data_IF_140092179553
#
_entry.id   IF_140092179553
#
_cell.length_a   1.000
_cell.length_b   1.000
_cell.length_c   1.000
_cell.angle_alpha   90.00
_cell.angle_beta   90.00
_cell.angle_gamma   90.00
#
_symmetry.space_group_name_H-M   'P 1'
#
loop_
_entity.id
_entity.type
_entity.pdbx_description
1 polymer ?
#
# COMPACT_ATOMS: atom_id res chain seq x y z
N UNK A 1 51.17 -2.08 10.31
CA UNK A 1 50.85 -1.65 8.97
C UNK A 1 50.08 -2.22 8.30
N UNK A 2 49.57 -3.64 8.65
CA UNK A 2 48.12 -4.32 7.67
C UNK A 2 47.42 -3.88 8.47
N UNK A 3 46.78 -3.81 9.49
CA UNK A 3 45.39 -3.60 9.97
C UNK A 3 44.55 -2.10 9.86
N UNK A 4 45.36 -1.22 9.49
CA UNK A 4 44.94 -0.23 9.04
C UNK A 4 44.52 -0.18 7.46
N UNK A 5 45.02 -1.06 6.67
CA UNK A 5 44.63 -1.28 5.18
C UNK A 5 43.62 -2.00 5.09
N UNK A 6 43.21 -2.57 5.96
CA UNK A 6 41.68 -3.21 6.41
C UNK A 6 40.31 -2.71 6.95
N UNK A 7 40.75 -1.80 7.42
CA UNK A 7 39.50 -0.86 7.66
C UNK A 7 39.13 -0.04 6.91
N UNK A 8 39.88 0.58 5.81
CA UNK A 8 40.16 1.20 4.96
C UNK A 8 39.25 0.88 3.64
N UNK A 9 39.63 -0.54 3.11
CA UNK A 9 38.77 -1.23 2.54
C UNK A 9 37.17 -1.38 2.23
N UNK A 10 36.76 -1.50 3.92
CA UNK A 10 35.72 -1.73 4.40
C UNK A 10 34.94 -0.55 4.78
N UNK A 11 35.48 0.61 4.80
CA UNK A 11 34.56 1.68 4.63
C UNK A 11 34.30 2.25 3.25
N UNK A 12 35.04 2.03 2.06
CA UNK A 12 34.90 2.32 0.77
C UNK A 12 34.03 1.49 0.42
N UNK A 13 33.87 0.24 0.91
CA UNK A 13 33.08 -0.60 0.30
C UNK A 13 31.56 -0.57 0.88
N UNK A 14 31.42 0.24 2.05
CA UNK A 14 30.22 0.33 2.74
C UNK A 14 30.02 1.70 2.20
N UNK A 15 30.54 2.46 1.85
CA UNK A 15 29.84 4.03 1.57
C UNK A 15 29.45 3.23 -0.33
N UNK A 16 30.10 2.71 -0.86
CA UNK A 16 29.69 2.01 -2.79
C UNK A 16 28.07 1.43 -2.36
N UNK A 17 28.31 0.49 -1.32
CA UNK A 17 26.53 -0.05 -0.89
C UNK A 17 25.87 1.19 -0.71
N UNK A 18 26.12 2.21 0.27
CA UNK A 18 25.36 3.68 0.65
C UNK A 18 25.26 3.84 -0.54
N UNK A 19 26.17 4.49 -1.64
CA UNK A 19 25.53 4.61 -2.93
C UNK A 19 25.11 4.02 -3.33
N UNK A 20 25.01 2.69 -4.03
CA UNK A 20 24.37 1.90 -4.63
C UNK A 20 22.61 1.85 -3.98
N UNK A 21 22.48 1.74 -2.58
CA UNK A 21 21.60 1.84 -2.09
C UNK A 21 20.77 3.14 -2.26
N UNK A 22 21.09 4.24 -1.87
CA UNK A 22 20.67 5.28 -2.32
C UNK A 22 20.48 5.54 -3.55
N UNK A 23 20.95 4.63 -4.60
CA UNK A 23 21.26 4.71 -6.10
C UNK A 23 19.96 3.36 -6.50
N UNK A 24 19.26 2.93 -5.25
CA UNK A 24 18.39 2.19 -5.28
C UNK A 24 16.95 3.51 -4.84
N UNK A 25 16.65 4.18 -6.32
CA UNK A 25 15.78 4.84 -6.28
C UNK A 25 14.08 3.88 -6.13
N UNK A 26 13.81 3.60 -4.98
CA UNK A 26 12.76 3.31 -4.29
C UNK A 26 12.03 4.54 -5.20
N UNK A 27 11.18 3.74 -6.78
CA UNK A 27 11.06 4.87 -7.80
C UNK A 27 10.19 5.51 -7.05
N UNK A 28 10.22 6.97 -7.43
CA UNK A 28 8.90 7.71 -7.12
C UNK A 28 7.83 7.11 -8.04
N UNK A 29 7.51 6.08 -8.28
CA UNK A 29 6.30 5.06 -8.92
C UNK A 29 4.92 6.16 -8.72
N UNK A 30 4.28 7.16 -9.11
CA UNK A 30 3.21 7.65 -8.20
C UNK A 30 2.26 6.68 -9.00
N UNK A 31 1.82 5.62 -8.17
CA UNK A 31 0.59 4.40 -7.77
C UNK A 31 -0.55 5.15 -7.67
N UNK A 32 -1.46 5.15 -8.37
CA UNK A 32 -2.85 5.47 -7.61
C UNK A 32 -2.91 4.38 -6.44
N UNK A 33 -2.29 5.48 -5.38
CA UNK A 33 -2.48 5.21 -3.47
C UNK A 33 -2.44 6.37 -3.19
N UNK A 34 -3.16 6.69 -1.84
CA UNK A 34 -3.38 7.70 -1.32
C UNK A 34 -2.11 8.51 -0.36
N UNK A 35 -1.96 9.01 0.59
CA UNK A 35 -0.91 8.85 1.57
C UNK A 35 -1.20 8.05 2.34
N UNK A 36 -2.04 7.45 2.95
CA UNK A 36 -2.06 6.02 4.22
C UNK A 36 -1.20 5.20 3.46
N UNK A 37 -1.34 4.30 2.27
CA UNK A 37 -0.99 3.69 1.38
C UNK A 37 0.62 3.61 1.22
N UNK A 38 0.79 5.19 0.97
CA UNK A 38 2.52 5.36 0.44
C UNK A 38 3.19 5.54 1.99
N UNK A 39 2.80 5.92 3.65
CA UNK A 39 2.83 5.58 4.94
C UNK A 39 3.31 4.15 4.81
N UNK A 40 2.01 3.29 4.77
CA UNK A 40 2.57 1.99 4.74
C UNK A 40 3.70 0.99 3.71
N UNK A 41 3.43 1.30 2.91
CA UNK A 41 4.26 1.01 1.71
C UNK A 41 5.87 1.10 1.84
N UNK A 42 5.72 2.62 1.76
CA UNK A 42 7.12 3.78 0.91
C UNK A 42 7.77 3.92 2.48
N UNK A 43 7.07 4.64 2.86
CA UNK A 43 8.03 4.96 4.22
C UNK A 43 8.49 3.90 5.38
N UNK A 44 7.43 3.10 5.50
CA UNK A 44 7.53 2.31 6.99
C UNK A 44 8.73 0.90 6.03
N UNK A 45 8.26 0.46 5.14
CA UNK A 45 9.66 -0.14 4.34
C UNK A 45 10.95 0.16 4.02
N UNK A 46 11.22 1.51 4.00
CA UNK A 46 12.44 2.42 4.01
C UNK A 46 12.69 2.82 5.53
N UNK A 47 12.16 2.74 6.22
CA UNK A 47 12.27 2.84 7.60
C UNK A 47 13.09 1.38 8.16
N UNK A 48 12.40 0.01 8.37
CA UNK A 48 12.70 -0.99 8.33
C UNK A 48 14.07 -1.41 7.65
N UNK A 49 14.37 -1.18 6.03
CA UNK A 49 15.35 -1.34 5.37
C UNK A 49 16.46 -0.49 6.14
N UNK A 50 16.45 0.96 6.56
CA UNK A 50 17.52 1.93 7.05
C UNK A 50 17.40 1.40 8.72
N UNK A 51 16.71 0.86 9.39
CA UNK A 51 17.32 -0.30 10.62
C UNK A 51 17.34 -0.94 10.43
N UNK A 52 16.94 -2.21 9.76
CA UNK A 52 18.58 -3.19 9.40
C UNK A 52 20.00 -3.03 8.80
N UNK A 53 19.77 -1.56 8.16
CA UNK A 53 21.13 -1.39 7.90
C UNK A 53 21.73 -0.62 8.88
N UNK A 54 21.36 0.17 10.03
CA UNK A 54 22.10 0.81 11.03
C UNK A 54 22.81 -1.10 12.25
N UNK A 55 21.71 -1.41 12.19
CA UNK A 55 22.11 -3.16 13.17
C UNK A 55 23.51 -3.82 12.54
N UNK A 56 22.72 -4.10 11.24
CA UNK A 56 24.53 -4.17 10.27
C UNK A 56 25.56 -3.67 10.52
N UNK A 57 25.39 -2.69 10.32
CA UNK A 57 26.55 -1.74 10.28
C UNK A 57 26.60 -1.80 11.87
N UNK A 58 26.66 -1.94 12.62
CA UNK A 58 26.80 -1.90 14.28
C UNK A 58 27.41 -3.37 14.58
N UNK A 59 26.93 -4.34 13.93
CA UNK A 59 27.89 -5.55 14.11
C UNK A 59 28.94 -5.58 13.33
N UNK A 60 28.99 -4.84 12.18
CA UNK A 60 30.29 -5.33 11.68
C UNK A 60 31.64 -4.45 12.29
N UNK A 61 31.04 -3.06 12.81
CA UNK A 61 31.94 -2.06 12.68
C UNK A 61 32.66 -2.47 14.42
N UNK A 62 31.58 -3.33 15.41
CA UNK A 62 32.17 -3.13 16.70
C UNK A 62 32.02 -4.81 17.29
N UNK A 63 32.49 -5.32 17.89
CA UNK A 63 32.23 -6.21 18.55
C UNK A 63 30.47 -6.16 19.30
N UNK A 64 30.10 -7.36 18.86
CA UNK A 64 28.46 -7.67 19.39
C UNK A 64 28.70 -8.36 20.65
N UNK A 65 29.38 -9.03 21.19
CA UNK A 65 29.19 -9.28 22.62
C UNK A 65 30.90 -9.11 23.25
N UNK A 66 30.35 -8.79 24.64
CA UNK A 66 31.88 -8.72 25.23
C UNK A 66 31.73 -9.26 26.44
N UNK A 67 32.77 -10.45 27.02
CA UNK A 67 33.01 -10.86 27.77
C UNK A 67 33.71 -11.13 29.10
N UNK A 68 33.46 -11.30 30.19
CA UNK A 68 33.87 -11.01 31.85
C UNK A 68 34.83 -12.43 31.67
N UNK A 69 36.27 -12.36 30.98
CA UNK A 69 37.22 -13.70 31.50
C UNK A 69 38.19 -13.62 32.62
N UNK A 70 38.18 -14.75 33.39
CA UNK A 70 39.30 -14.52 34.14
C UNK A 70 40.33 -14.42 33.73
N UNK A 71 41.46 -13.22 34.48
CA UNK A 71 42.54 -12.97 34.18
C UNK A 71 43.60 -13.38 33.30
N UNK A 72 43.85 -14.95 34.24
CA UNK A 72 45.16 -16.16 33.40
C UNK A 72 44.48 -16.53 32.16
N UNK A 73 43.47 -16.26 31.44
CA UNK A 73 43.04 -16.97 29.88
C UNK A 73 43.43 -15.74 28.85
N UNK A 74 44.29 -16.30 27.99
CA UNK A 74 44.99 -15.25 27.39
C UNK A 74 44.21 -14.98 25.87
N UNK A 75 44.22 -13.53 25.38
CA UNK A 75 43.55 -13.11 24.55
C UNK A 75 42.73 -14.06 23.43
N UNK A 76 43.82 -15.01 22.79
CA UNK A 76 43.01 -16.10 21.77
C UNK A 76 41.95 -16.86 22.23
N UNK A 77 41.77 -17.15 23.59
CA UNK A 77 40.47 -17.60 24.69
C UNK A 77 39.54 -16.98 24.48
N UNK A 78 39.73 -15.69 25.39
CA UNK A 78 39.58 -14.90 24.95
C UNK A 78 37.94 -14.06 24.34
N UNK A 79 38.88 -14.34 22.79
CA UNK A 79 37.94 -14.18 21.78
C UNK A 79 37.58 -15.46 21.44
N UNK A 80 38.03 -16.66 21.71
CA UNK A 80 36.64 -18.06 21.55
C UNK A 80 35.58 -17.75 22.47
N UNK A 81 35.61 -17.15 23.83
CA UNK A 81 34.64 -17.48 24.41
C UNK A 81 33.47 -16.84 24.25
N UNK A 82 33.79 -15.36 23.78
CA UNK A 82 33.39 -14.44 23.19
C UNK A 82 32.14 -14.82 21.52
N UNK A 83 33.23 -15.66 20.67
CA UNK A 83 32.50 -16.25 19.56
C UNK A 83 31.42 -17.50 19.81
N UNK A 84 31.91 -17.93 20.85
CA UNK A 84 31.31 -19.26 21.76
C UNK A 84 29.99 -19.26 22.26
N UNK A 85 30.24 -17.90 22.79
CA UNK A 85 28.71 -17.15 23.67
C UNK A 85 28.08 -16.19 22.84
N UNK A 86 28.71 -15.75 21.64
CA UNK A 86 27.91 -15.52 20.76
C UNK A 86 26.96 -16.02 19.80
N UNK A 87 27.30 -17.53 19.36
CA UNK A 87 26.76 -18.48 18.76
C UNK A 87 25.97 -19.08 19.44
N UNK A 88 26.16 -19.46 21.18
CA UNK A 88 25.27 -20.13 21.59
C UNK A 88 24.30 -19.27 22.23
N UNK A 89 23.78 -20.10 22.95
CA UNK A 89 22.15 -19.06 23.70
C UNK A 89 22.37 -18.86 24.61
N UNK A 90 22.60 -17.02 25.09
CA UNK A 90 22.60 -17.02 26.48
C UNK A 90 21.37 -16.96 27.53
N UNK A 91 21.72 -17.16 28.76
CA UNK A 91 20.56 -16.64 29.43
C UNK A 91 20.77 -15.43 30.44
N UNK A 92 19.71 -15.10 30.93
CA UNK A 92 19.72 -13.93 31.70
C UNK A 92 19.09 -14.13 33.19
N UNK A 93 20.20 -13.55 34.43
CA UNK A 93 19.44 -14.02 35.47
C UNK A 93 19.95 -12.46 36.29
N UNK A 94 18.50 -12.21 36.72
CA UNK A 94 18.51 -11.06 37.84
C UNK A 94 19.47 -11.04 38.87
N UNK A 95 20.29 -9.71 38.91
CA UNK A 95 20.95 -9.42 40.29
C UNK A 95 20.45 -10.29 41.69
N UNK A 96 19.15 -9.81 41.82
CA UNK A 96 18.19 -10.12 42.56
C UNK A 96 18.65 -11.43 43.18
N UNK A 97 18.37 -12.17 42.51
CA UNK A 97 19.03 -13.90 42.73
C UNK A 97 20.44 -14.16 43.12
N UNK A 98 20.89 -14.52 44.52
CA UNK A 98 21.81 -15.07 44.64
C UNK A 98 22.02 -16.15 44.45
N UNK A 99 21.79 -16.81 43.96
CA UNK A 99 22.10 -18.69 43.56
C UNK A 99 22.04 -18.29 41.67
N UNK A 100 22.64 -19.16 41.26
CA UNK A 100 22.66 -19.31 39.86
C UNK A 100 21.35 -20.48 39.53
N UNK A 101 20.38 -20.09 38.14
CA UNK A 101 19.28 -21.00 38.17
C UNK A 101 19.78 -22.46 38.17
N UNK A 102 18.84 -23.64 38.47
CA UNK A 102 19.01 -24.82 38.03
C UNK A 102 19.02 -25.08 36.47
N UNK A 103 19.81 -26.07 36.01
CA UNK A 103 19.55 -26.28 34.53
C UNK A 103 18.50 -26.06 33.68
N UNK A 104 17.48 -27.22 34.44
CA UNK A 104 15.94 -26.47 34.14
C UNK A 104 15.51 -25.05 34.11
N UNK A 105 15.68 -24.35 35.23
CA UNK A 105 15.40 -23.10 34.78
C UNK A 105 16.04 -22.34 33.45
N UNK A 106 17.52 -22.20 33.60
CA UNK A 106 18.05 -21.91 32.62
C UNK A 106 17.39 -21.66 30.69
N UNK A 107 17.18 -22.69 30.78
CA UNK A 107 16.53 -22.85 29.59
C UNK A 107 15.09 -22.13 29.22
N UNK A 108 14.55 -21.55 30.35
CA UNK A 108 13.52 -20.82 30.46
C UNK A 108 13.60 -19.28 30.11
N UNK A 109 14.60 -19.44 30.68
CA UNK A 109 15.77 -17.39 30.45
C UNK A 109 16.55 -17.29 29.18
N UNK A 110 16.83 -18.54 28.20
CA UNK A 110 17.65 -18.20 27.13
C UNK A 110 17.22 -17.17 26.33
N UNK A 111 17.55 -16.35 25.79
CA UNK A 111 17.74 -15.20 25.01
C UNK A 111 18.24 -16.10 23.17
N UNK A 112 17.31 -15.93 22.78
CA UNK A 112 17.74 -16.55 21.15
C UNK A 112 17.46 -15.59 20.62
N UNK A 113 16.52 -14.49 20.17
CA UNK A 113 16.13 -13.29 19.42
C UNK A 113 17.06 -12.17 19.22
N UNK A 114 18.11 -12.05 19.72
CA UNK A 114 19.31 -11.01 19.17
C UNK A 114 19.96 -11.50 17.69
N UNK A 115 19.66 -12.33 18.18
CA UNK A 115 21.31 -13.07 16.99
C UNK A 115 20.53 -12.69 15.69
N UNK A 116 18.62 -13.01 15.59
CA UNK A 116 18.11 -13.06 13.85
C UNK A 116 16.88 -11.61 14.06
N UNK A 117 17.82 -10.56 14.60
CA UNK A 117 17.00 -9.43 14.56
C UNK A 117 17.40 -8.81 13.25
N UNK A 118 18.25 -8.70 12.47
CA UNK A 118 18.86 -8.36 11.20
C UNK A 118 17.93 -8.64 10.14
N UNK A 119 18.17 -9.95 10.01
CA UNK A 119 16.92 -11.18 9.65
C UNK A 119 15.84 -10.98 9.18
N UNK A 120 14.68 -11.15 10.86
CA UNK A 120 13.38 -10.63 11.40
C UNK A 120 13.17 -9.21 10.38
N UNK A 121 14.09 -8.36 10.79
CA UNK A 121 14.06 -6.69 10.08
C UNK A 121 13.88 -6.86 9.10
N UNK A 122 14.51 -7.40 7.87
CA UNK A 122 14.76 -7.52 6.58
C UNK A 122 13.25 -8.01 5.77
N UNK A 123 13.02 -9.52 6.43
CA UNK A 123 11.66 -9.98 6.44
C UNK A 123 10.77 -9.20 6.82
N UNK A 124 10.16 -8.50 7.29
CA UNK A 124 9.46 -7.42 8.09
C UNK A 124 9.28 -6.14 6.90
N UNK A 125 10.64 -5.88 6.40
CA UNK A 125 10.27 -4.97 5.33
C UNK A 125 10.07 -5.30 3.97
N UNK A 126 9.94 -6.55 3.41
CA UNK A 126 9.55 -7.42 2.78
C UNK A 126 8.20 -7.50 2.49
N UNK A 127 7.90 -7.96 4.03
CA UNK A 127 6.35 -8.48 3.81
C UNK A 127 5.65 -7.10 3.78
N UNK A 128 6.23 -5.94 4.50
CA UNK A 128 5.08 -4.51 4.74
C UNK A 128 5.31 -3.91 3.33
N UNK A 129 6.06 -4.48 2.24
CA UNK A 129 6.10 -3.85 0.99
C UNK A 129 5.06 -4.56 -0.11
N UNK A 130 4.76 -6.05 0.39
CA UNK A 130 3.94 -6.96 -0.57
C UNK A 130 2.72 -6.14 -0.98
N UNK A 131 2.11 -5.49 0.06
CA UNK A 131 0.67 -4.73 -0.89
C UNK A 131 0.67 -4.15 -1.60
N UNK A 132 1.71 -3.61 -1.80
CA UNK A 132 1.94 -2.48 -2.81
C UNK A 132 2.07 -3.28 -4.58
N UNK A 133 2.83 -4.57 -4.14
CA UNK A 133 3.25 -5.30 -4.94
C UNK A 133 1.66 -6.10 -5.82
N UNK A 134 1.11 -6.53 -4.97
CA UNK A 134 -0.16 -6.99 -5.17
C UNK A 134 -0.89 -5.98 -5.93
N UNK A 135 -1.25 -4.62 -5.13
CA UNK A 135 -1.71 -3.63 -5.90
C UNK A 135 -1.52 -3.37 -7.35
N UNK A 136 -0.22 -3.17 -7.68
CA UNK A 136 0.14 -3.03 -9.19
C UNK A 136 0.16 -4.20 -10.22
N UNK A 137 0.18 -5.15 -9.55
CA UNK A 137 -0.36 -6.64 -10.44
C UNK A 137 -1.33 -6.31 -10.78
N UNK A 138 -2.30 -6.34 -9.72
CA UNK A 138 -4.06 -6.91 -9.79
C UNK A 138 -5.06 -5.60 -10.62
N UNK A 139 -4.27 -4.57 -10.06
CA UNK A 139 -4.86 -3.35 -10.98
C UNK A 139 -4.79 -3.19 -11.90
N UNK A 140 -3.01 -3.72 -12.79
CA UNK A 140 -3.03 -3.97 -14.52
C UNK A 140 -3.92 -5.17 -15.15
N UNK A 141 -4.07 -6.10 -14.65
CA UNK A 141 -4.84 -7.19 -15.01
C UNK A 141 -6.47 -6.59 -14.40
N UNK A 142 -7.22 -5.67 -14.08
CA UNK A 142 -8.20 -5.06 -13.89
C UNK A 142 -8.80 -4.72 -15.11
N UNK A 143 -7.94 -4.38 -16.24
CA UNK A 143 -8.34 -4.13 -17.83
C UNK A 143 -8.69 -2.69 -17.98
N UNK A 144 -8.09 -2.07 -17.14
CA UNK A 144 -8.06 -0.62 -16.95
C UNK A 144 -7.08 -0.21 -15.74
N UNK A 145 -5.88 0.78 -16.73
CA UNK A 145 -4.33 0.96 -15.56
C UNK A 145 -4.77 2.08 -14.52
N UNK A 146 -5.06 2.06 -13.84
CA UNK A 146 -5.09 3.40 -12.46
C UNK A 146 -4.52 3.90 -12.31
N UNK A 147 -3.21 3.27 -12.42
CA UNK A 147 -1.53 3.58 -12.04
C UNK A 147 -1.12 4.40 -12.85
N UNK A 148 -1.47 3.95 -14.42
CA UNK A 148 -1.17 4.69 -15.53
C UNK A 148 -1.83 6.06 -15.80
N UNK A 149 -2.66 6.05 -15.61
CA UNK A 149 -3.59 7.47 -15.93
C UNK A 149 -3.46 8.11 -14.97
N UNK A 150 -3.15 7.95 -13.63
CA UNK A 150 -2.77 8.86 -12.20
C UNK A 150 -1.29 9.42 -12.72
N UNK A 151 -0.51 8.17 -13.36
CA UNK A 151 1.03 8.83 -13.28
C UNK A 151 0.66 9.99 -14.72
N UNK A 152 0.36 9.67 -15.48
CA UNK A 152 0.08 10.33 -17.25
C UNK A 152 -0.62 11.65 -16.54
N UNK A 153 -1.89 12.03 -15.28
CA UNK A 153 -2.18 12.86 -14.63
C UNK A 153 -1.40 13.84 -13.92
N UNK A 154 -0.26 13.29 -13.17
CA UNK A 154 0.36 13.75 -12.07
C UNK A 154 1.69 14.65 -13.37
N UNK A 155 2.11 13.76 -14.51
CA UNK A 155 3.09 14.43 -15.75
C UNK A 155 2.60 15.61 -16.38
N UNK A 156 0.90 15.85 -16.08
CA UNK A 156 0.43 17.10 -17.11
C UNK A 156 0.71 18.23 -16.39
N UNK A 157 1.27 18.13 -14.86
CA UNK A 157 0.97 19.21 -13.80
C UNK A 157 2.58 19.75 -14.20
N UNK A 158 3.27 19.11 -14.30
CA UNK A 158 4.83 19.40 -15.13
C UNK A 158 5.38 19.97 -16.18
N UNK A 159 3.97 20.24 -17.22
CA UNK A 159 3.82 20.34 -18.46
C UNK A 159 3.40 21.63 -18.95
N UNK A 160 4.06 22.47 -20.45
CA UNK A 160 3.55 23.44 -21.00
C UNK A 160 1.98 23.40 -20.87
N UNK A 161 1.32 24.75 -21.04
CA UNK A 161 -0.55 24.39 -21.12
C UNK A 161 -0.60 23.69 -22.79
N UNK A 162 0.12 24.08 -23.99
CA UNK A 162 -0.18 23.27 -24.98
C UNK A 162 -0.25 21.65 -25.42
N UNK A 163 0.95 21.27 -23.70
CA UNK A 163 1.52 20.02 -24.08
C UNK A 163 0.61 18.81 -23.34
N UNK A 164 0.17 19.82 -21.96
CA UNK A 164 -0.94 19.93 -21.18
C UNK A 164 -2.39 19.11 -21.38
N UNK A 165 -2.93 20.26 -22.67
CA UNK A 165 -4.10 20.16 -23.05
C UNK A 165 -4.24 19.03 -24.13
N UNK A 166 -2.83 18.06 -24.92
CA UNK A 166 -3.50 17.50 -25.66
C UNK A 166 -3.27 16.10 -24.42
N UNK A 167 -2.07 16.17 -23.91
CA UNK A 167 -2.16 15.17 -22.48
C UNK A 167 -3.61 14.82 -21.78
N UNK A 168 -4.23 15.90 -21.54
CA UNK A 168 -5.54 16.16 -20.99
C UNK A 168 -6.99 15.67 -22.15
N UNK A 169 -6.79 15.95 -22.90
CA UNK A 169 -7.53 15.32 -24.21
C UNK A 169 -7.31 13.65 -24.14
N UNK A 170 -6.39 13.31 -23.95
CA UNK A 170 -6.01 11.78 -24.12
C UNK A 170 -5.99 10.93 -22.97
N UNK A 171 -5.98 12.07 -21.99
CA UNK A 171 -6.53 11.08 -20.28
C UNK A 171 -8.23 10.95 -20.35
N UNK A 172 -8.95 12.13 -21.01
CA UNK A 172 -10.35 11.88 -20.68
C UNK A 172 -10.72 11.23 -22.03
N UNK A 173 -10.32 10.89 -23.42
CA UNK A 173 -10.44 9.79 -23.79
C UNK A 173 -10.29 8.30 -23.69
N UNK A 174 -9.09 8.00 -23.04
CA UNK A 174 -9.36 6.71 -22.10
C UNK A 174 -9.88 6.55 -20.89
N UNK A 175 -10.09 7.47 -20.54
CA UNK A 175 -11.31 7.35 -19.26
C UNK A 175 -12.76 7.21 -20.29
N UNK A 176 -13.10 7.97 -20.70
CA UNK A 176 -14.14 7.25 -21.59
C UNK A 176 -14.68 5.75 -22.23
N UNK A 177 -13.66 5.42 -22.65
CA UNK A 177 -13.57 4.26 -23.20
C UNK A 177 -13.52 3.09 -22.23
N UNK A 178 -12.72 3.50 -21.03
CA UNK A 178 -12.74 2.82 -20.14
C UNK A 178 -14.11 2.66 -19.19
N UNK A 179 -15.01 3.74 -19.33
CA UNK A 179 -16.13 3.88 -18.44
C UNK A 179 -17.39 3.20 -19.40
N UNK A 180 -17.15 2.67 -20.88
CA UNK A 180 -17.98 1.96 -21.56
C UNK A 180 -19.57 2.71 -21.81
N UNK A 181 -18.97 4.65 -22.39
CA UNK A 181 -19.64 5.04 -23.27
C UNK A 181 -20.38 4.58 -24.33
N UNK A 182 -19.42 3.99 -24.92
CA UNK A 182 -20.15 3.12 -26.27
C UNK A 182 -21.00 2.11 -26.05
N UNK A 183 -21.28 1.34 -25.19
CA UNK A 183 -22.10 0.44 -24.81
C UNK A 183 -23.07 1.41 -24.19
N UNK A 184 -22.86 1.77 -23.16
CA UNK A 184 -24.11 2.64 -22.58
C UNK A 184 -25.79 3.03 -23.29
N UNK A 185 -24.96 3.48 -24.43
CA UNK A 185 -25.84 3.88 -25.62
C UNK A 185 -26.76 3.07 -26.56
N UNK A 186 -26.49 1.73 -26.01
CA UNK A 186 -26.66 0.26 -26.39
C UNK A 186 -28.27 -0.10 -25.39
N UNK A 187 -27.77 -0.20 -24.41
CA UNK A 187 -28.12 -0.91 -23.36
C UNK A 187 -29.23 0.32 -22.60
N UNK A 188 -29.50 1.76 -22.67
CA UNK A 188 -30.05 2.43 -22.78
C UNK A 188 -31.62 3.05 -23.27
N UNK A 189 -31.38 2.12 -24.39
CA UNK A 189 -32.56 2.12 -25.58
C UNK A 189 -33.05 0.63 -24.94
N UNK A 190 -32.75 -0.07 -24.37
CA UNK A 190 -33.39 -1.44 -23.66
C UNK A 190 -33.81 -1.25 -22.07
N UNK A 191 -33.27 -0.23 -21.59
CA UNK A 191 -33.61 -0.50 -19.88
C UNK A 191 -35.01 0.60 -19.91
N UNK A 192 -35.50 1.28 -20.93
CA UNK A 192 -36.70 1.63 -20.90
C UNK A 192 -38.00 0.66 -20.53
N UNK A 193 -37.59 -0.49 -21.01
CA UNK A 193 -38.56 -1.41 -21.03
C UNK A 193 -38.31 -2.68 -19.98
N UNK A 194 -37.13 -2.68 -19.25
CA UNK A 194 -36.88 -3.38 -18.07
C UNK A 194 -36.48 -3.35 -16.70
N UNK A 195 -37.39 -2.17 -16.20
CA UNK A 195 -36.89 -1.59 -14.93
C UNK A 195 -37.98 -1.76 -13.83
N UNK A 196 -37.58 -3.29 -13.49
CA UNK A 196 -38.73 -4.31 -12.12
C UNK A 196 -37.37 -5.49 -11.74
N UNK A 197 -36.51 -5.13 -10.75
CA UNK A 197 -36.23 -5.99 -9.81
C UNK A 197 -35.18 -5.50 -8.89
N UNK A 198 -34.91 -5.16 -7.59
CA UNK A 198 -34.57 -4.68 -6.65
C UNK A 198 -33.52 -6.02 -6.20
N UNK A 199 -33.87 -7.13 -6.53
CA UNK A 199 -33.49 -8.33 -5.47
C UNK A 199 -31.88 -8.75 -6.24
N UNK A 200 -31.55 -8.26 -7.99
CA UNK A 200 -30.12 -8.61 -8.30
C UNK A 200 -29.09 -7.74 -7.62
N UNK A 201 -29.29 -6.83 -7.16
CA UNK A 201 -28.20 -5.55 -6.91
C UNK A 201 -27.49 -6.68 -5.53
N UNK A 202 -28.25 -7.24 -4.53
CA UNK A 202 -27.97 -7.98 -3.37
C UNK A 202 -27.20 -8.94 -3.79
N UNK A 203 -27.50 -10.19 -4.54
CA UNK A 203 -26.73 -10.95 -5.36
C UNK A 203 -25.36 -10.84 -5.99
N UNK A 204 -25.23 -9.94 -6.61
CA UNK A 204 -23.96 -9.39 -7.31
C UNK A 204 -22.90 -9.15 -6.37
N UNK A 205 -23.00 -9.18 -4.93
CA UNK A 205 -21.93 -8.71 -4.09
C UNK A 205 -20.51 -10.30 -3.64
N UNK A 206 -21.06 -11.22 -4.41
CA UNK A 206 -19.62 -12.36 -4.34
C UNK A 206 -20.07 -13.34 -5.08
N UNK A 207 -19.27 -13.70 -6.49
CA UNK A 207 -17.54 -13.47 -6.51
C UNK A 207 -17.52 -12.62 -7.74
N UNK A 208 -16.92 -11.27 -7.18
CA UNK A 208 -17.01 -9.81 -8.56
C UNK A 208 -15.02 -10.41 -9.02
N UNK A 209 -14.83 -11.24 -8.49
CA UNK A 209 -13.32 -11.80 -9.20
C UNK A 209 -13.09 -12.23 -10.70
N UNK A 210 -14.53 -13.26 -11.10
CA UNK A 210 -14.38 -13.03 -12.56
C UNK A 210 -14.88 -13.02 -13.52
N UNK A 211 -16.21 -11.76 -12.97
CA UNK A 211 -17.70 -11.05 -13.76
C UNK A 211 -17.15 -9.82 -13.99
N UNK A 212 -16.19 -9.18 -14.40
CA UNK A 212 -15.63 -7.88 -13.64
C UNK A 212 -15.30 -6.37 -14.87
N UNK A 213 -16.14 -6.96 -16.18
CA UNK A 213 -15.49 -5.86 -16.86
C UNK A 213 -16.62 -4.61 -17.29
N UNK A 214 -18.32 -5.50 -16.60
CA UNK A 214 -19.48 -4.06 -16.52
C UNK A 214 -19.99 -3.93 -15.10
N UNK A 215 -19.30 -3.65 -14.08
CA UNK A 215 -20.04 -3.50 -12.94
C UNK A 215 -19.01 -2.35 -12.48
N UNK A 216 -19.59 -0.94 -12.87
CA UNK A 216 -18.90 0.52 -12.26
C UNK A 216 -18.54 0.99 -11.05
N UNK A 217 -18.38 -0.80 -9.84
CA UNK A 217 -18.00 -0.75 -8.71
C UNK A 217 -16.58 -1.52 -8.61
N UNK A 218 -16.07 -2.19 -9.69
CA UNK A 218 -14.97 -2.86 -9.66
C UNK A 218 -14.00 -2.37 -9.49
N UNK A 219 -13.16 -1.44 -9.93
CA UNK A 219 -12.47 -0.13 -9.63
C UNK A 219 -11.96 0.11 -7.96
N UNK A 220 -13.25 0.27 -7.49
CA UNK A 220 -13.38 1.00 -6.13
C UNK A 220 -13.41 -0.40 -5.00
N UNK A 221 -13.87 -1.60 -5.61
CA UNK A 221 -13.67 -2.74 -4.57
C UNK A 221 -12.53 -3.24 -4.76
N UNK A 222 -12.07 -3.20 -5.86
CA UNK A 222 -10.75 -3.92 -5.72
C UNK A 222 -9.35 -3.05 -5.14
N UNK A 223 -9.81 -1.89 -4.93
CA UNK A 223 -8.61 -0.83 -3.72
C UNK A 223 -9.41 -1.03 -2.55
N UNK A 224 -10.54 -1.48 -2.15
CA UNK A 224 -11.23 -1.61 -0.91
C UNK A 224 -9.97 -3.32 -0.54
N UNK A 225 -10.53 -4.07 -1.30
CA UNK A 225 -9.50 -5.58 -0.68
C UNK A 225 -7.91 -4.98 -0.48
N UNK A 226 -7.43 -4.09 -1.69
CA UNK A 226 -6.14 -3.79 -1.27
C UNK A 226 -5.78 -2.77 0.48
N UNK A 227 -6.64 -1.89 0.70
CA UNK A 227 -7.06 -1.67 1.92
C UNK A 227 -6.76 -2.49 2.87
N UNK A 228 -7.75 -3.76 3.12
CA UNK A 228 -7.67 -4.91 3.87
C UNK A 228 -6.30 -5.66 3.66
N UNK A 229 -5.99 -5.77 2.74
CA UNK A 229 -4.36 -6.22 2.55
C UNK A 229 -3.16 -5.53 3.31
N UNK A 230 -3.72 -3.94 2.82
CA UNK A 230 -2.59 -3.48 4.25
C UNK A 230 -2.71 -3.54 5.50
N UNK A 231 -4.03 -3.31 5.61
CA UNK A 231 -4.44 -3.30 7.33
C UNK A 231 -3.55 -5.30 7.80
N UNK A 232 -4.13 -5.91 7.36
CA UNK A 232 -4.01 -7.34 6.99
C UNK A 232 -2.18 -7.57 7.64
N UNK A 233 -1.62 -6.84 6.84
CA UNK A 233 0.12 -6.54 6.71
C UNK A 233 0.21 -5.65 8.07
N UNK A 234 -0.13 -5.29 8.75
CA UNK A 234 0.17 -4.35 9.59
C UNK A 234 0.09 -4.92 10.79
N UNK A 235 -1.26 -5.41 11.32
CA UNK A 235 -1.14 -6.77 11.65
C UNK A 235 -0.63 -7.53 12.17
N UNK A 236 0.05 -8.08 11.19
CA UNK A 236 0.83 -8.89 10.55
C UNK A 236 2.12 -8.99 11.11
N UNK A 237 2.68 -7.44 10.87
CA UNK A 237 3.87 -6.98 11.38
C UNK A 237 3.59 -6.79 13.03
N UNK A 238 2.70 -6.08 13.61
CA UNK A 238 2.57 -6.22 15.03
C UNK A 238 2.59 -7.51 15.72
N UNK A 239 1.64 -8.49 14.97
CA UNK A 239 1.56 -10.17 15.51
C UNK A 239 3.37 -10.39 15.52
N UNK A 240 3.80 -10.37 14.18
CA UNK A 240 5.32 -10.83 14.28
C UNK A 240 6.44 -10.24 14.76
N UNK A 241 6.31 -9.11 15.42
CA UNK A 241 7.10 -8.26 16.26
C UNK A 241 7.27 -8.72 18.14
N UNK A 242 5.84 -8.92 18.40
CA UNK A 242 5.11 -9.32 19.45
C UNK A 242 5.27 -10.82 19.92
N UNK A 243 5.73 -11.77 18.67
CA UNK A 243 6.31 -13.08 19.29
C UNK A 243 7.41 -13.53 18.93
N UNK A 244 8.01 -12.82 17.97
CA UNK A 244 9.62 -12.60 17.78
C UNK A 244 10.67 -12.33 19.28
N UNK A 245 9.67 -11.26 20.23
CA UNK A 245 9.89 -10.56 21.39
C UNK A 245 10.09 -11.25 22.44
N UNK A 246 9.20 -12.57 22.22
CA UNK A 246 8.28 -13.28 23.34
C UNK A 246 7.20 -12.49 24.24
N UNK A 247 6.07 -11.48 23.49
CA UNK A 247 5.31 -11.31 24.63
C UNK A 247 3.90 -11.53 24.68
N UNK A 248 3.45 -12.04 25.37
CA UNK A 248 2.31 -12.31 25.51
C UNK A 248 1.15 -11.69 24.83
N UNK A 249 1.18 -10.06 24.86
CA UNK A 249 0.37 -9.17 24.82
C UNK A 249 0.63 -8.19 23.09
N UNK A 250 -0.34 -8.10 22.28
CA UNK A 250 0.22 -6.97 21.21
C UNK A 250 0.50 -5.51 22.02
N UNK A 251 -0.29 -5.13 22.91
CA UNK A 251 0.51 -3.84 23.50
C UNK A 251 1.78 -3.53 24.22
N UNK A 252 2.33 -4.79 23.63
CA UNK A 252 3.62 -4.34 24.39
C UNK A 252 4.73 -3.27 24.40
N UNK A 253 4.49 -2.42 23.17
CA UNK A 253 5.10 -1.10 23.28
C UNK A 253 4.44 0.05 23.97
N UNK A 254 3.40 -0.06 24.30
CA UNK A 254 3.02 0.42 25.33
C UNK A 254 3.73 0.46 26.88
N UNK A 255 3.46 -0.91 26.93
CA UNK A 255 4.26 -1.52 28.40
C UNK A 255 5.83 -1.22 28.71
N UNK A 256 6.36 -1.22 27.28
CA UNK A 256 7.50 -1.00 27.53
C UNK A 256 7.90 0.69 27.79
N UNK A 257 6.97 1.34 27.08
CA UNK A 257 7.31 3.06 27.31
C UNK A 257 7.05 3.30 28.68
N UNK A 258 5.67 2.79 29.19
CA UNK A 258 5.68 3.31 30.26
C UNK A 258 6.80 2.68 31.09
N UNK A 259 7.06 1.71 31.28
CA UNK A 259 8.34 0.96 32.22
C UNK A 259 9.77 2.06 32.15
N UNK A 260 9.70 2.61 30.76
CA UNK A 260 10.89 3.35 30.58
C UNK A 260 10.66 4.70 31.11
N UNK A 261 9.86 5.14 31.05
CA UNK A 261 9.24 6.58 31.63
C UNK A 261 9.42 6.45 33.09
N UNK A 262 9.51 5.48 33.64
CA UNK A 262 8.66 5.01 35.05
C UNK A 262 10.45 4.55 35.98
N UNK A 263 11.52 4.84 34.83
CA UNK A 263 13.02 4.69 35.25
C UNK A 263 12.82 3.03 35.80
N UNK A 264 11.91 2.07 35.59
CA UNK A 264 12.13 0.79 35.36
C UNK A 264 12.91 0.32 34.67
N UNK A 265 14.20 -0.35 34.98
CA UNK A 265 15.36 -1.02 33.89
C UNK A 265 15.08 -2.10 33.47
N UNK A 266 15.43 -2.84 32.58
CA UNK A 266 15.76 -4.29 32.02
C UNK A 266 16.12 -5.50 32.79
N UNK A 267 16.54 -4.88 34.43
CA UNK A 267 16.82 -6.05 34.82
C UNK A 267 15.48 -6.23 36.12
N UNK A 268 14.74 -5.51 35.89
CA UNK A 268 13.49 -6.10 36.58
C UNK A 268 12.48 -6.29 35.50
N UNK A 269 12.06 -6.02 34.09
CA UNK A 269 11.57 -6.34 33.09
C UNK A 269 11.58 -7.41 32.42
N UNK A 270 13.05 -7.24 32.20
CA UNK A 270 13.38 -9.34 32.09
C UNK A 270 13.16 -9.11 30.47
N UNK A 271 12.96 -7.95 29.96
CA UNK A 271 12.85 -7.75 28.51
C UNK A 271 13.94 -6.68 28.04
N UNK A 272 14.90 -7.18 26.75
CA UNK A 272 15.64 -6.62 26.29
C UNK A 272 17.51 -6.31 27.61
N UNK A 273 17.88 -7.55 28.07
CA UNK A 273 18.79 -7.96 29.16
C UNK A 273 19.93 -7.34 28.46
N UNK A 274 20.61 -6.42 28.95
CA UNK A 274 22.14 -5.84 28.67
C UNK A 274 23.25 -6.38 29.16
N UNK A 275 23.12 -7.64 30.13
CA UNK A 275 23.88 -8.18 30.69
C UNK A 275 23.24 -9.72 30.84
N UNK A 276 24.61 -10.77 30.36
CA UNK A 276 23.33 -11.77 30.30
C UNK A 276 25.08 -13.29 30.76
N UNK A 277 24.49 -14.58 30.70
CA UNK A 277 25.37 -15.85 31.34
C UNK A 277 26.26 -16.31 30.37
N UNK A 278 26.28 -16.97 30.36
CA UNK A 278 27.27 -17.98 28.52
C UNK A 278 27.70 -19.21 29.97
N UNK A 279 27.71 -20.14 29.45
CA UNK A 279 27.87 -21.65 29.83
C UNK A 279 28.85 -22.38 28.81
N UNK A 280 30.14 -22.61 29.29
CA UNK A 280 31.20 -22.65 28.39
C UNK A 280 31.54 -24.33 28.79
N UNK A 281 31.28 -25.19 28.07
CA UNK A 281 31.73 -26.69 28.11
C UNK A 281 33.26 -27.02 28.05
N UNK A 282 34.50 -26.71 29.12
CA UNK A 282 35.95 -26.81 28.91
C UNK A 282 36.25 -28.69 29.10
N UNK A 283 36.52 -29.10 28.35
CA UNK A 283 37.04 -30.53 28.73
C UNK A 283 38.36 -30.57 29.72
N UNK A 284 38.14 -30.91 30.78
CA UNK A 284 39.65 -31.13 31.45
C UNK A 284 39.53 -32.30 32.22
N UNK A 285 40.56 -32.95 31.79
CA UNK A 285 41.22 -34.47 32.43
C UNK A 285 40.22 -35.53 31.72
N UNK A 286 39.36 -35.77 30.68
CA UNK A 286 38.58 -36.07 30.27
C UNK A 286 37.08 -35.79 30.79
N UNK A 287 37.06 -35.02 31.89
CA UNK A 287 35.24 -34.48 32.49
C UNK A 287 35.43 -33.27 31.72
N UNK A 288 33.87 -33.10 31.71
CA UNK A 288 33.19 -31.51 31.27
C UNK A 288 33.16 -31.02 32.76
N UNK A 289 33.86 -29.64 32.28
CA UNK A 289 33.60 -28.61 33.36
C UNK A 289 32.97 -27.33 32.70
N UNK A 290 31.99 -27.04 33.11
CA UNK A 290 31.64 -26.14 32.04
C UNK A 290 31.53 -24.96 33.42
N UNK A 291 32.33 -23.77 32.77
CA UNK A 291 32.35 -22.20 33.32
C UNK A 291 31.27 -21.22 32.93
N UNK A 292 30.68 -21.09 34.10
CA UNK A 292 29.30 -19.66 33.81
C UNK A 292 30.38 -18.30 33.67
N UNK A 293 30.60 -17.87 32.81
CA UNK A 293 30.88 -16.25 32.09
C UNK A 293 29.63 -15.34 32.02
N UNK A 294 30.00 -14.08 32.69
CA UNK A 294 29.01 -12.84 32.49
C UNK A 294 29.71 -11.74 31.21
N UNK A 295 28.29 -11.53 30.13
CA UNK A 295 28.69 -11.42 29.00
C UNK A 295 27.66 -9.71 29.08
N UNK A 296 28.14 -9.02 28.15
CA UNK A 296 27.61 -7.67 28.03
C UNK A 296 26.90 -7.75 26.56
N UNK A 297 25.87 -7.06 26.21
CA UNK A 297 24.83 -7.03 25.29
C UNK A 297 24.73 -5.90 24.56
N UNK A 298 25.60 -5.04 23.66
CA UNK A 298 25.21 -3.59 23.87
C UNK A 298 24.46 -3.34 22.51
N UNK A 299 24.03 -4.53 22.14
CA UNK A 299 22.81 -4.35 20.52
C UNK A 299 21.72 -4.09 20.80
N UNK A 300 21.63 -4.73 22.64
CA UNK A 300 20.04 -4.63 22.60
C UNK A 300 19.65 -3.63 23.69
N UNK A 301 20.21 -2.60 23.82
CA UNK A 301 19.87 -1.29 24.01
C UNK A 301 19.44 -0.31 22.83
N UNK A 302 19.69 -0.50 21.52
CA UNK A 302 19.18 -0.08 20.83
C UNK A 302 18.17 -0.93 20.08
N UNK A 303 17.86 -2.46 20.06
CA UNK A 303 16.89 -2.83 19.78
C UNK A 303 15.89 -2.82 20.79
N UNK A 304 16.20 -2.28 21.48
CA UNK A 304 15.30 -1.90 22.70
C UNK A 304 14.23 -0.69 22.34
N UNK A 305 14.35 0.58 22.02
CA UNK A 305 14.52 1.83 21.72
C UNK A 305 13.92 1.24 20.14
N UNK A 306 14.44 1.00 19.03
CA UNK A 306 13.86 0.47 18.10
C UNK A 306 13.13 -0.21 18.27
N UNK A 307 11.90 -1.26 18.36
CA UNK A 307 11.30 -1.91 19.16
C UNK A 307 10.20 -1.55 19.27
N UNK A 308 10.28 -0.30 20.11
CA UNK A 308 9.11 0.29 20.97
C UNK A 308 8.70 1.26 19.88
N UNK A 309 10.21 2.06 19.08
CA UNK A 309 9.62 2.90 17.99
C UNK A 309 8.83 2.35 16.87
N UNK A 310 9.24 1.26 16.68
CA UNK A 310 8.41 0.68 15.54
C UNK A 310 6.93 -0.07 16.05
N UNK A 311 6.73 -0.14 17.14
CA UNK A 311 5.24 -0.19 17.54
C UNK A 311 4.53 1.06 17.39
N UNK A 312 4.88 1.93 18.19
CA UNK A 312 4.18 3.19 17.79
C UNK A 312 3.95 3.44 16.61
N UNK A 313 4.97 3.47 15.15
CA UNK A 313 4.71 3.64 13.82
C UNK A 313 3.76 2.91 13.38
N UNK A 314 3.93 1.64 13.67
CA UNK A 314 2.90 0.71 12.64
C UNK A 314 0.83 1.17 13.58
N UNK A 315 1.20 1.18 15.00
CA UNK A 315 -0.57 1.58 15.49
C UNK A 315 -0.44 3.10 14.61
N UNK A 316 0.17 3.90 14.49
CA UNK A 316 0.18 5.27 13.67
C UNK A 316 -0.40 4.92 12.23
N UNK A 317 0.38 3.72 11.35
CA UNK A 317 -0.15 3.31 10.26
C UNK A 317 -1.61 2.52 9.89
N UNK A 318 -1.99 1.78 11.11
CA UNK A 318 -2.92 1.22 11.01
C UNK A 318 -4.00 2.14 11.32
N UNK A 319 -4.29 3.41 12.17
CA UNK A 319 -4.85 4.48 12.02
C UNK A 319 -4.75 5.21 11.30
N UNK A 320 -3.88 5.58 10.68
CA UNK A 320 -4.31 6.09 9.08
C UNK A 320 -4.85 5.24 7.85
N UNK A 321 -4.87 3.94 8.24
CA UNK A 321 -5.25 3.43 7.20
C UNK A 321 -6.78 2.99 7.34
N UNK A 322 -6.93 2.90 8.53
CA UNK A 322 -8.77 2.91 9.17
C UNK A 322 -9.52 4.05 8.64
N UNK A 323 -8.95 5.47 9.15
CA UNK A 323 -9.36 6.77 8.84
C UNK A 323 -9.36 6.96 7.45
N UNK A 324 -8.23 6.63 6.68
CA UNK A 324 -8.15 6.70 5.07
C UNK A 324 -9.68 6.28 4.59
N UNK A 325 -9.81 4.88 5.22
CA UNK A 325 -10.62 4.14 4.24
C UNK A 325 -12.30 4.31 3.93
N UNK A 326 -12.50 4.97 6.23
CA UNK A 326 -13.53 5.66 6.21
C UNK A 326 -13.82 6.62 5.48
N UNK A 327 -12.97 7.16 5.33
CA UNK A 327 -12.99 8.56 4.48
C UNK A 327 -13.55 8.54 2.78
N UNK A 328 -13.16 7.36 2.31
CA UNK A 328 -13.13 6.59 1.10
C UNK A 328 -14.52 6.13 0.81
N UNK A 329 -15.27 5.44 1.96
CA UNK A 329 -16.09 4.91 1.96
C UNK A 329 -17.75 5.70 2.11
N UNK A 330 -16.71 6.93 3.21
CA UNK A 330 -18.09 8.42 2.82
C UNK A 330 -18.18 8.85 1.64
N UNK A 331 -16.75 9.08 0.87
CA UNK A 331 -16.49 9.79 -0.46
C UNK A 331 -17.73 9.48 -1.59
N UNK A 332 -17.26 7.98 -1.23
CA UNK A 332 -18.14 6.90 -2.30
C UNK A 332 -19.30 6.74 -2.45
N UNK A 333 -19.88 6.27 -0.77
CA UNK A 333 -20.93 6.02 -1.26
C UNK A 333 -22.34 7.13 -0.83
N UNK A 334 -21.71 8.45 -0.30
CA UNK A 334 -22.71 9.20 -0.07
C UNK A 334 -23.05 9.88 -1.65
N UNK A 335 -24.42 10.63 -2.05
CA UNK A 335 -24.66 10.59 -2.94
C UNK A 335 -24.62 12.28 -3.41
N UNK A 336 -24.94 12.47 -1.70
CA UNK A 336 -24.26 14.19 -1.85
C UNK A 336 -23.03 15.01 -2.26
N UNK A 337 -22.38 13.83 -1.63
CA UNK A 337 -20.77 14.34 -1.79
C UNK A 337 -20.26 14.18 -3.30
N UNK A 338 -20.59 13.09 -3.58
CA UNK A 338 -20.48 12.92 -5.49
C UNK A 338 -21.05 14.31 -6.40
N UNK A 339 -22.10 14.85 -6.20
CA UNK A 339 -23.14 15.73 -6.96
C UNK A 339 -22.17 16.84 -6.57
N UNK A 340 -21.58 17.38 -5.40
CA UNK A 340 -20.86 18.20 -4.77
C UNK A 340 -19.46 18.51 -5.40
N UNK A 341 -19.36 17.11 -5.56
CA UNK A 341 -17.29 17.19 -5.86
C UNK A 341 -17.51 17.64 -7.81
N UNK A 342 -18.35 16.74 -8.05
CA UNK A 342 -18.42 17.28 -9.95
C UNK A 342 -18.85 18.87 -9.90
N UNK A 343 -19.68 19.44 -8.93
CA UNK A 343 -20.72 20.48 -9.05
C UNK A 343 -19.46 21.65 -8.79
N UNK A 344 -18.35 21.26 -7.83
CA UNK A 344 -17.34 22.32 -7.33
C UNK A 344 -16.68 22.92 -8.49
N UNK A 345 -15.79 21.48 -9.27
CA UNK A 345 -15.09 21.41 -10.49
C UNK A 345 -15.98 22.42 -11.72
N UNK A 346 -17.11 22.03 -12.09
CA UNK A 346 -17.98 22.76 -13.28
C UNK A 346 -18.55 24.14 -12.83
N UNK A 347 -18.86 24.56 -11.49
CA UNK A 347 -18.73 25.69 -10.69
C UNK A 347 -18.13 26.95 -11.77
N UNK A 348 -16.83 26.81 -11.89
CA UNK A 348 -15.85 27.48 -12.66
C UNK A 348 -16.57 28.05 -13.88
N UNK A 349 -17.45 27.21 -14.60
CA UNK A 349 -18.20 27.18 -16.02
C UNK A 349 -19.58 27.99 -15.16
N UNK A 350 -20.36 27.81 -13.95
CA UNK A 350 -21.36 28.35 -14.29
C UNK A 350 -21.59 29.62 -14.18
N UNK A 351 -20.85 30.31 -14.06
CA UNK A 351 -20.45 31.99 -14.36
C UNK A 351 -21.21 32.85 -15.36
N UNK A 352 -21.34 31.87 -16.49
CA UNK A 352 -22.31 31.92 -17.83
C UNK A 352 -23.72 31.45 -18.09
N UNK A 353 -24.11 30.87 -16.84
CA UNK A 353 -25.44 30.03 -17.50
C UNK A 353 -26.76 30.96 -16.66
N UNK A 354 -27.77 30.53 -17.93
CA UNK A 354 -28.89 31.81 -17.15
C UNK A 354 -29.85 31.08 -16.32
N UNK A 355 -30.64 31.41 -15.33
CA UNK A 355 -30.96 31.03 -14.04
C UNK A 355 -32.75 29.94 -14.66
N UNK A 356 -32.90 30.01 -15.78
CA UNK A 356 -33.81 29.04 -16.47
C UNK A 356 -33.89 28.21 -17.38
N UNK A 357 -32.69 27.55 -17.31
CA UNK A 357 -32.27 26.25 -17.62
C UNK A 357 -31.94 25.51 -16.42
N UNK A 358 -31.87 25.79 -15.35
CA UNK A 358 -31.05 25.29 -14.28
C UNK A 358 -31.69 23.99 -13.82
N UNK A 359 -32.98 23.53 -13.96
CA UNK A 359 -33.43 22.45 -13.85
C UNK A 359 -32.93 21.56 -14.90
N UNK A 360 -32.91 22.11 -15.92
CA UNK A 360 -32.47 20.42 -16.63
C UNK A 360 -31.58 20.34 -16.95
N UNK A 361 -30.45 21.10 -16.12
CA UNK A 361 -28.68 21.25 -16.07
C UNK A 361 -28.75 20.60 -15.15
N UNK A 362 -29.34 20.74 -14.02
CA UNK A 362 -29.29 20.08 -12.49
C UNK A 362 -29.49 18.40 -12.86
N UNK A 363 -30.54 18.09 -13.68
CA UNK A 363 -30.99 16.56 -13.90
C UNK A 363 -30.21 15.89 -14.90
N UNK A 364 -29.66 16.40 -16.24
CA UNK A 364 -28.11 16.29 -16.83
C UNK A 364 -26.99 16.11 -16.01
N UNK A 365 -26.77 16.80 -15.07
CA UNK A 365 -25.24 16.61 -14.26
C UNK A 365 -25.59 15.39 -13.39
N UNK A 366 -26.96 15.19 -12.61
CA UNK A 366 -27.25 14.47 -11.94
C UNK A 366 -26.63 12.74 -12.67
N UNK A 367 -27.41 12.60 -14.03
CA UNK A 367 -27.58 11.84 -14.39
C UNK A 367 -26.13 11.30 -15.15
N UNK A 368 -24.95 12.86 -15.22
CA UNK A 368 -23.56 12.72 -15.57
C UNK A 368 -22.93 11.78 -14.68
N UNK A 369 -23.11 11.98 -13.60
CA UNK A 369 -22.39 11.54 -12.30
C UNK A 369 -23.19 10.00 -11.69
N UNK A 370 -24.27 9.69 -12.15
CA UNK A 370 -25.02 7.96 -11.65
C UNK A 370 -25.14 7.36 -12.52
N UNK A 371 -24.99 8.21 -13.92
CA UNK A 371 -24.81 6.90 -15.05
C UNK A 371 -23.74 6.59 -15.59
N UNK A 372 -22.80 8.23 -16.26
CA UNK A 372 -21.79 8.05 -16.84
C UNK A 372 -20.88 7.30 -15.97
N UNK A 373 -20.31 9.01 -14.84
CA UNK A 373 -19.42 8.35 -14.40
C UNK A 373 -19.10 7.28 -13.37
N UNK A 374 -20.64 6.77 -12.63
CA UNK A 374 -20.78 5.58 -11.97
C UNK A 374 -19.81 6.06 -10.47
N UNK A 375 -19.70 4.70 -9.91
CA UNK A 375 -18.54 4.32 -8.61
C UNK A 375 -16.89 4.96 -8.94
N UNK A 376 -16.79 3.98 -10.11
CA UNK A 376 -15.28 3.71 -10.38
C UNK A 376 -14.78 4.95 -10.83
N UNK A 377 -15.65 5.65 -11.57
CA UNK A 377 -15.20 6.88 -12.69
C UNK A 377 -15.01 8.48 -11.52
N UNK A 378 -15.89 8.38 -10.41
CA UNK A 378 -15.76 9.44 -9.46
C UNK A 378 -14.37 8.80 -8.50
N UNK A 379 -14.22 7.76 -7.83
CA UNK A 379 -13.11 7.32 -7.39
C UNK A 379 -11.79 7.19 -8.43
N UNK A 380 -11.74 7.26 -9.23
CA UNK A 380 -11.00 7.27 -10.31
C UNK A 380 -10.74 9.26 -10.31
N UNK A 381 -11.53 10.00 -10.41
CA UNK A 381 -10.55 11.38 -10.40
C UNK A 381 -10.52 11.84 -9.04
N UNK A 382 -11.37 11.53 -8.07
CA UNK A 382 -10.84 11.58 -7.02
C UNK A 382 -9.35 11.06 -6.12
N UNK A 383 -8.96 9.92 -6.73
CA UNK A 383 -7.26 9.69 -6.68
C UNK A 383 -6.67 10.41 -7.69
N UNK A 384 -6.97 10.73 -8.98
CA UNK A 384 -6.35 12.04 -9.46
C UNK A 384 -6.00 13.03 -8.86
N UNK A 385 -7.15 14.01 -7.96
CA UNK A 385 -7.25 14.58 -7.64
C UNK A 385 -6.36 15.10 -6.30
N UNK A 386 -6.02 13.69 -5.34
CA UNK A 386 -5.32 13.36 -4.49
C UNK A 386 -3.45 13.46 -5.31
N UNK A 387 -3.97 12.96 -6.13
CA UNK A 387 -1.88 12.76 -6.76
C UNK A 387 -1.52 13.91 -7.79
N UNK A 388 -2.67 14.56 -8.37
CA UNK A 388 -1.99 15.70 -9.44
C UNK A 388 -2.82 16.87 -9.62
N UNK A 389 -3.84 16.86 -8.11
CA UNK A 389 -4.15 18.25 -7.59
C UNK A 389 -5.46 18.88 -8.54
N UNK A 390 -5.79 19.43 -7.91
CA UNK A 390 -7.76 20.22 -8.12
C UNK A 390 -7.43 20.67 -10.13
N UNK A 391 -6.13 21.69 -10.42
CA UNK A 391 -6.31 21.59 -11.60
C UNK A 391 -6.31 21.16 -13.05
N UNK A 392 -5.82 19.66 -12.76
CA UNK A 392 -5.63 18.57 -14.10
C UNK A 392 -7.20 18.46 -13.62
N UNK A 393 -7.80 17.73 -12.66
CA UNK A 393 -8.97 17.36 -12.81
C UNK A 393 -9.76 18.13 -13.15
N UNK A 394 -9.85 19.07 -13.01
CA UNK A 394 -10.46 20.36 -13.05
C UNK A 394 -11.16 20.95 -14.86
N UNK A 395 -9.85 20.39 -15.48
CA UNK A 395 -10.21 20.16 -17.41
C UNK A 395 -10.70 19.41 -17.55
N UNK A 396 -10.07 18.01 -17.11
CA UNK A 396 -11.01 16.76 -16.97
C UNK A 396 -12.15 16.55 -16.70
N UNK A 397 -12.73 16.60 -15.69
CA UNK A 397 -14.21 17.02 -15.69
C UNK A 397 -15.20 17.67 -16.59
N UNK A 398 -14.39 18.82 -16.84
CA UNK A 398 -15.05 19.90 -17.79
C UNK A 398 -15.11 19.34 -19.03
N UNK A 399 -14.00 18.44 -19.77
CA UNK A 399 -14.09 17.85 -21.42
C UNK A 399 -14.84 16.79 -21.54
N UNK A 400 -14.68 15.86 -19.92
CA UNK A 400 -16.09 14.71 -20.15
C UNK A 400 -17.28 15.25 -19.58
N UNK A 401 -17.37 16.23 -19.03
CA UNK A 401 -18.84 17.01 -19.18
C UNK A 401 -19.60 17.42 -20.90
N UNK A 402 -18.57 18.03 -21.30
CA UNK A 402 -18.66 18.49 -22.42
C UNK A 402 -19.34 17.52 -23.37
N UNK A 403 -18.34 16.96 -23.70
CA UNK A 403 -18.52 15.61 -24.20
C UNK A 403 -20.00 15.14 -24.33
N UNK A 404 -20.27 14.94 -22.86
CA UNK A 404 -21.32 14.14 -22.43
C UNK A 404 -22.72 14.99 -22.58
N UNK A 405 -22.43 16.11 -22.74
CA UNK A 405 -23.77 17.34 -23.02
C UNK A 405 -23.99 17.36 -24.75
N UNK A 406 -22.76 17.41 -25.63
CA UNK A 406 -23.08 17.19 -26.72
C UNK A 406 -23.63 15.85 -27.02
N UNK A 407 -22.80 14.72 -26.63
CA UNK A 407 -23.37 13.91 -27.00
C UNK A 407 -25.40 13.33 -26.66
N UNK A 408 -25.62 13.82 -25.21
CA UNK A 408 -27.17 14.04 -25.21
C UNK A 408 -27.89 14.68 -26.08
N UNK A 409 -27.14 15.91 -26.63
CA UNK A 409 -27.98 16.90 -27.42
C UNK A 409 -28.40 16.22 -29.03
N UNK A 410 -26.83 15.29 -29.16
CA UNK A 410 -27.39 14.66 -30.59
C UNK A 410 -28.21 13.66 -30.08
N UNK A 411 -28.78 12.09 -29.27
CA UNK A 411 -29.31 11.87 -29.25
C UNK A 411 -30.61 12.22 -29.17
N UNK A 412 -30.87 12.87 -28.41
CA UNK A 412 -32.31 14.31 -28.48
C UNK A 412 -32.67 14.91 -29.67
N UNK A 413 -31.48 14.81 -30.50
CA UNK A 413 -32.30 15.19 -32.10
C UNK A 413 -32.54 14.33 -32.81
N UNK A 414 -31.78 12.68 -32.79
CA UNK A 414 -32.03 11.79 -33.67
C UNK A 414 -33.22 10.95 -33.09
N UNK A 415 -34.00 11.10 -31.93
CA UNK A 415 -35.25 10.64 -31.46
C UNK A 415 -36.27 11.39 -31.78
N UNK A 416 -35.88 12.85 -32.42
CA UNK A 416 -36.82 13.77 -32.91
C UNK A 416 -37.08 13.56 -34.41
N UNK A 417 -36.01 13.23 -34.79
CA UNK A 417 -35.98 12.61 -36.26
C UNK A 417 -36.69 11.64 -36.86
N UNK A 418 -36.36 10.67 -35.62
CA UNK A 418 -37.55 9.19 -36.02
C UNK A 418 -38.63 9.55 -35.32
N UNK A 419 -39.37 10.29 -34.94
CA UNK A 419 -41.03 10.89 -34.85
C UNK A 419 -41.35 11.47 -35.56
N UNK A 420 -40.44 12.28 -36.15
CA UNK A 420 -40.97 13.03 -37.54
C UNK A 420 -41.51 11.94 -38.50
N UNK A 421 -40.16 11.14 -38.98
CA UNK A 421 -40.58 10.09 -39.66
C UNK A 421 -41.07 8.93 -39.87
N UNK A 422 -41.72 8.65 -38.40
CA UNK A 422 -42.93 7.94 -38.09
C UNK A 422 -43.95 8.26 -38.53
N UNK A 423 -44.35 9.34 -38.90
CA UNK A 423 -45.83 10.08 -39.25
C UNK A 423 -46.56 10.25 -40.46
N UNK A 424 -45.22 10.54 -41.29
CA UNK A 424 -45.80 10.36 -43.08
C UNK A 424 -45.75 8.77 -43.12
N UNK A 425 -47.23 8.54 -42.66
CA UNK A 425 -47.53 7.00 -43.18
C UNK A 425 -47.40 6.53 -44.84
N UNK A 426 -47.16 5.41 -44.93
CA UNK A 426 -47.16 4.20 -46.33
C UNK A 426 -48.03 4.93 -47.24
N UNK A 427 -47.82 5.94 -48.20
CA UNK A 427 -48.65 6.03 -49.42
C UNK A 427 -48.16 4.53 -49.95
N UNK A 428 -49.13 3.94 -50.65
CA UNK A 428 -48.96 2.96 -51.21
C UNK A 428 -48.44 3.06 -53.12
N UNK A 429 -47.38 2.91 -53.09
CA UNK A 429 -47.17 2.84 -54.89
C UNK A 429 -46.67 0.98 -54.98
N UNK A 430 -47.32 -0.04 -55.45
CA UNK A 430 -46.45 -1.29 -55.72
C UNK A 430 -45.01 -0.97 -56.44
N UNK A 431 -44.27 -1.84 -56.58
CA UNK A 431 -43.69 -2.56 -56.94
C UNK A 431 -42.78 -4.04 -56.69
N UNK A 432 -43.17 -4.80 -57.17
CA UNK A 432 -42.62 -6.52 -57.23
C UNK A 432 -41.48 -7.15 -56.71
N UNK A 433 -41.32 -8.33 -56.13
CA UNK A 433 -40.91 -9.60 -56.34
C UNK A 433 -39.60 -9.10 -56.75
N UNK A 434 -38.51 -10.16 -55.26
CA UNK A 434 -37.09 -10.64 -56.30
C UNK A 434 -36.14 -10.81 -55.22
N UNK A 435 -36.84 -12.38 -54.35
CA UNK A 435 -35.98 -13.07 -53.92
C UNK A 435 -34.70 -13.54 -54.62
N UNK A 436 -33.90 -13.93 -53.63
CA UNK A 436 -32.35 -15.19 -54.07
C UNK A 436 -31.51 -14.81 -54.54
N UNK A 437 -30.32 -14.92 -53.98
CA UNK A 437 -28.68 -14.86 -54.80
C UNK A 437 -27.48 -14.27 -54.49
N UNK A 438 -27.04 -14.67 -53.85
CA UNK A 438 -25.80 -14.43 -53.30
C UNK A 438 -25.34 -15.30 -53.92
N UNK A 439 -24.50 -15.59 -54.20
CA UNK A 439 -23.66 -16.91 -54.82
C UNK A 439 -22.46 -16.48 -55.58
N UNK A 440 -21.34 -16.65 -55.17
CA UNK A 440 -19.62 -16.65 -56.05
C UNK A 440 -19.73 -15.61 -57.06
N UNK A 441 -18.07 -14.67 -56.86
CA UNK A 441 -17.44 -15.23 -57.86
C UNK A 441 -17.31 -14.30 -59.18
N UNK A 442 -16.75 -12.79 -59.24
CA UNK A 442 -15.33 -12.72 -59.97
C UNK A 442 -14.80 -11.34 -60.23
N UNK A 443 -13.68 -11.79 -60.32
CA UNK A 443 -12.50 -10.58 -60.26
C UNK A 443 -12.77 -9.79 -62.02
N UNK A 444 -12.58 -8.58 -61.64
CA UNK A 444 -11.53 -7.55 -62.89
C UNK A 444 -10.70 -6.98 -62.37
#
# INVERSE_FOLDING_TARGET
>A
MGHDSEEAGVNESVFTILNNVAGFRIGSLVAAEDLADKVNYKWSSSLLLTATFIIVMRDFAFKPIQCYTPPEWPHPWEEYAENYCWVQNNYHVSYLNTSFPTPTERSSLELNYYQWVPFVLALECLLVYIPHVIWNFLSKRSGFDPNGLVRLAKQSVDLDERRRHRLVLHLVTEIEEAMGLHEARQNWQNKSKAAKNLLECLYGMLPCFWYGRKSGFALFFLYLINKLVHLCAALGHLFMMRSFLGFEDLHFGWTCAVDLVRGREWRQTRVFPRVTFCDIPIKHLGQWNTRSIQCVLPLNILNEKLYIFLWFWTVFCISLTVISTIVWLVRVFTPKIRQQFVKKYLHKLALLVDKAKDEEEHQLRKDFVRVFLSLDGLFLLNLMEHNAGNMCVTEIIFNLYSRYKEQRREDRRGERHDLNDGSDGPSAVDRHDGLTQRRAKHDY
#
